data_IF_994165226272
#
_entry.id   IF_994165226272
#
_cell.length_a   1.000
_cell.length_b   1.000
_cell.length_c   1.000
_cell.angle_alpha   90.00
_cell.angle_beta   90.00
_cell.angle_gamma   90.00
#
_symmetry.space_group_name_H-M   'P 1'
#
loop_
_entity.id
_entity.type
_entity.pdbx_description
1 polymer ?
#
# COMPACT_ATOMS: atom_id res chain seq x y z
N UNK A 1 4.12 12.02 16.18
CA UNK A 1 3.88 10.78 15.69
C UNK A 1 4.88 9.96 14.73
N UNK A 2 5.08 9.26 14.54
CA UNK A 2 5.43 8.36 13.47
C UNK A 2 5.02 8.20 12.02
N UNK A 3 5.76 8.60 10.76
CA UNK A 3 4.77 9.06 9.26
C UNK A 3 4.85 6.76 9.03
N UNK A 4 3.41 6.57 8.96
CA UNK A 4 3.01 5.25 8.45
C UNK A 4 3.27 5.07 7.31
N UNK A 5 3.84 3.75 6.87
CA UNK A 5 4.15 4.14 5.36
C UNK A 5 3.75 2.58 5.16
N UNK A 6 3.20 2.20 3.52
CA UNK A 6 2.38 1.11 2.88
C UNK A 6 2.76 1.30 1.27
N UNK A 7 3.52 -0.43 0.83
CA UNK A 7 3.50 -0.38 -0.61
C UNK A 7 2.07 -0.46 -1.41
N UNK A 8 2.04 -0.05 -2.47
CA UNK A 8 1.33 0.31 -3.35
C UNK A 8 0.87 -1.09 -3.95
N UNK A 9 0.38 -2.01 -4.97
CA UNK A 9 0.41 -3.18 -5.85
C UNK A 9 1.69 -2.99 -6.86
N UNK A 10 2.01 -1.95 -7.36
CA UNK A 10 3.02 -1.56 -7.96
C UNK A 10 4.75 -1.31 -7.42
N UNK A 11 4.48 -1.40 -6.13
CA UNK A 11 6.01 -1.13 -5.45
C UNK A 11 6.31 0.28 -5.32
N UNK A 12 5.56 1.04 -5.23
CA UNK A 12 5.32 2.46 -5.06
C UNK A 12 4.82 2.73 -3.29
N UNK A 13 5.96 2.99 -2.48
CA UNK A 13 5.54 3.74 -1.47
C UNK A 13 4.37 4.92 -1.33
N UNK A 14 3.61 4.77 -0.42
CA UNK A 14 2.25 5.40 0.07
C UNK A 14 2.16 5.87 1.42
N UNK A 15 2.18 7.48 1.68
CA UNK A 15 2.01 7.31 3.04
C UNK A 15 0.47 7.18 3.86
N UNK A 16 0.63 7.06 4.67
CA UNK A 16 -0.60 6.87 5.75
C UNK A 16 -1.12 7.98 6.46
N UNK A 17 -1.97 9.01 6.46
CA UNK A 17 -1.90 10.24 7.35
C UNK A 17 -3.37 9.98 8.04
N UNK A 18 -4.05 10.24 9.18
CA UNK A 18 -4.85 10.54 9.25
C UNK A 18 -6.31 9.42 8.33
N UNK A 19 -6.14 8.11 8.53
CA UNK A 19 -6.74 7.12 7.86
C UNK A 19 -6.95 7.43 6.31
N UNK A 20 -6.53 8.35 5.71
CA UNK A 20 -6.35 8.54 4.51
C UNK A 20 -4.82 8.22 3.68
N UNK A 21 -4.79 7.76 2.58
CA UNK A 21 -3.62 6.90 1.80
C UNK A 21 -3.43 8.13 0.88
N UNK A 22 -1.79 8.50 0.80
CA UNK A 22 -0.96 9.17 -0.27
C UNK A 22 -0.23 8.74 -1.01
N UNK A 23 -0.31 8.93 -2.30
CA UNK A 23 0.74 8.66 -3.32
C UNK A 23 1.88 9.80 -3.71
N UNK A 24 3.35 9.42 -3.41
CA UNK A 24 4.22 10.57 -3.54
C UNK A 24 4.40 11.31 -5.27
N UNK A 25 4.18 12.70 -5.08
CA UNK A 25 3.96 13.21 -6.29
C UNK A 25 5.14 13.91 -7.15
N UNK A 26 6.39 14.03 -6.11
CA UNK A 26 7.56 14.68 -5.98
C UNK A 26 8.37 14.63 -4.43
N UNK A 27 9.37 14.57 -4.67
CA UNK A 27 10.37 14.60 -3.89
C UNK A 27 11.61 15.63 -4.08
N UNK A 28 11.99 16.12 -3.32
CA UNK A 28 12.34 17.29 -3.32
C UNK A 28 14.28 17.29 -2.08
N UNK A 29 14.73 17.76 -2.24
CA UNK A 29 16.23 17.49 -1.14
C UNK A 29 15.41 17.16 0.25
N UNK A 30 14.69 18.32 1.03
CA UNK A 30 14.39 18.18 2.08
C UNK A 30 12.81 17.98 2.38
N UNK A 31 11.75 17.58 1.67
CA UNK A 31 10.66 17.54 1.38
C UNK A 31 10.10 16.84 0.10
N UNK A 32 8.87 15.60 0.71
CA UNK A 32 8.42 14.88 -0.20
C UNK A 32 6.82 15.84 -0.20
N UNK A 33 6.17 15.63 -0.72
CA UNK A 33 4.90 16.17 -1.13
C UNK A 33 4.00 14.74 -1.58
N UNK A 34 3.01 14.92 -1.08
CA UNK A 34 2.31 13.41 -1.52
C UNK A 34 0.30 13.69 -1.75
N UNK A 35 0.23 13.37 -2.47
CA UNK A 35 -1.48 13.52 -3.12
C UNK A 35 -2.29 12.33 -2.66
N UNK A 36 -3.38 12.37 -2.15
CA UNK A 36 -4.45 11.52 -1.83
C UNK A 36 -4.83 10.62 -3.30
N UNK A 37 -4.76 9.07 -3.04
CA UNK A 37 -4.50 8.06 -4.06
C UNK A 37 -5.99 8.18 -4.75
N UNK A 38 -6.80 8.85 -4.16
CA UNK A 38 -8.23 9.18 -4.86
C UNK A 38 -8.33 10.29 -5.92
N UNK A 39 -7.30 11.34 -5.89
CA UNK A 39 -7.16 12.57 -6.48
C UNK A 39 -7.40 12.19 -8.31
N UNK A 40 -7.38 11.25 -9.14
CA UNK A 40 -7.48 10.68 -10.43
C UNK A 40 -9.08 10.29 -10.48
N UNK A 41 -9.58 9.70 -9.35
CA UNK A 41 -10.44 9.24 -9.77
C UNK A 41 -11.86 10.05 -9.20
N UNK A 42 -11.83 11.00 -7.60
CA UNK A 42 -12.18 11.38 -7.16
C UNK A 42 -12.15 12.65 -7.37
N UNK A 43 -10.82 13.43 -7.72
CA UNK A 43 -10.68 14.89 -8.23
C UNK A 43 -10.08 15.75 -6.70
N UNK A 44 -9.82 14.37 -5.46
CA UNK A 44 -10.01 14.78 -4.51
C UNK A 44 -8.27 16.08 -4.46
N UNK A 45 -8.85 16.79 -3.51
CA UNK A 45 -7.54 17.85 -3.14
C UNK A 45 -6.75 17.40 -2.25
N UNK A 46 -6.89 16.29 -0.85
CA UNK A 46 -6.40 16.26 0.22
C UNK A 46 -4.64 15.84 -0.46
N UNK A 47 -3.83 17.14 0.22
CA UNK A 47 -2.28 17.17 0.21
C UNK A 47 -1.60 16.56 1.32
N UNK A 48 -0.38 16.02 1.70
CA UNK A 48 0.50 16.47 2.71
C UNK A 48 1.97 16.92 2.52
N UNK A 49 2.69 17.13 2.93
CA UNK A 49 3.98 17.15 2.99
C UNK A 49 4.71 16.82 3.76
N UNK A 50 5.58 16.16 3.76
CA UNK A 50 7.19 15.28 4.84
C UNK A 50 8.09 15.81 4.80
N UNK A 51 8.51 16.15 5.76
CA UNK A 51 9.92 16.28 5.84
C UNK A 51 10.87 16.09 7.09
N UNK A 52 11.74 15.42 7.51
CA UNK A 52 12.93 14.65 8.36
C UNK A 52 11.05 13.66 9.22
N UNK A 53 10.99 13.12 8.43
CA UNK A 53 9.91 11.87 9.42
C UNK A 53 8.75 12.59 10.27
N UNK A 54 8.52 13.66 9.78
CA UNK A 54 7.05 14.87 10.14
C UNK A 54 6.61 15.29 8.94
N UNK A 55 4.90 15.53 9.37
CA UNK A 55 3.85 16.12 8.66
C UNK A 55 4.39 17.64 8.68
N UNK A 56 4.64 18.06 8.08
CA UNK A 56 5.04 19.88 7.77
C UNK A 56 3.58 20.78 6.89
N UNK A 57 3.11 20.06 6.19
CA UNK A 57 2.17 20.55 6.07
C UNK A 57 1.15 19.62 5.15
N UNK A 58 -0.61 20.43 5.58
CA UNK A 58 -1.33 19.63 5.37
C UNK A 58 -2.58 19.85 4.78
N UNK A 59 -3.06 19.71 3.52
CA UNK A 59 -4.30 20.68 2.65
C UNK A 59 -5.47 18.97 2.98
N UNK A 60 -6.38 18.98 4.47
CA UNK A 60 -7.52 18.22 4.27
C UNK A 60 -8.74 18.25 3.75
N UNK A 61 -8.89 18.87 2.76
CA UNK A 61 -9.75 18.85 1.93
C UNK A 61 -10.15 17.41 0.53
N UNK A 62 -10.35 16.73 1.77
CA UNK A 62 -11.06 15.78 1.25
C UNK A 62 -12.33 15.58 0.67
N UNK A 63 -13.06 15.03 -0.72
CA UNK A 63 -14.00 14.43 -0.70
C UNK A 63 -14.62 13.50 -0.79
N UNK A 64 -13.95 12.70 -0.08
CA UNK A 64 -14.59 11.50 0.21
C UNK A 64 -14.30 10.88 1.76
N UNK A 65 -15.20 9.99 2.00
CA UNK A 65 -14.70 9.44 3.37
C UNK A 65 -13.21 8.82 3.12
N UNK A 66 -12.31 8.23 4.23
CA UNK A 66 -11.57 7.55 4.81
C UNK A 66 -11.48 6.35 4.65
N UNK A 67 -11.02 5.24 4.35
CA UNK A 67 -11.41 3.86 3.58
C UNK A 67 -9.87 2.87 4.23
N UNK A 68 -10.70 2.69 5.48
CA UNK A 68 -9.35 1.77 6.42
C UNK A 68 -9.50 0.12 6.44
N UNK A 69 -10.54 -0.29 4.84
CA UNK A 69 -10.47 -1.24 4.36
C UNK A 69 -9.27 -1.07 3.69
N UNK A 70 -9.23 -0.30 2.75
CA UNK A 70 -7.97 0.20 1.76
C UNK A 70 -6.77 -0.01 2.00
N UNK A 71 -6.89 0.52 3.58
CA UNK A 71 -5.67 0.26 4.38
C UNK A 71 -4.97 -1.06 4.71
N UNK A 72 -6.03 -1.64 5.16
CA UNK A 72 -6.08 -2.99 5.28
C UNK A 72 -5.49 -4.51 4.45
N UNK A 73 -6.31 -4.03 3.59
CA UNK A 73 -5.89 -4.65 2.12
C UNK A 73 -4.32 -4.48 1.67
N UNK A 74 -4.14 -3.08 1.52
CA UNK A 74 -2.67 -2.93 1.28
C UNK A 74 -1.75 -3.49 2.10
N UNK A 75 -1.90 -3.40 3.00
CA UNK A 75 -0.60 -3.73 4.46
C UNK A 75 -1.02 -5.25 4.13
N UNK A 76 -1.83 -6.49 3.76
CA UNK A 76 -1.86 -7.83 3.37
C UNK A 76 -1.14 -7.75 2.11
N UNK A 77 -1.53 -7.30 1.53
CA UNK A 77 -1.10 -7.52 -0.23
C UNK A 77 0.65 -7.37 -0.16
N UNK A 78 1.10 -6.46 0.63
CA UNK A 78 2.26 -6.05 0.90
C UNK A 78 3.03 -6.99 1.48
N UNK A 79 2.67 -7.49 2.56
CA UNK A 79 3.00 -8.77 3.74
C UNK A 79 3.46 -10.39 2.28
N UNK A 80 2.22 -10.40 1.16
CA UNK A 80 2.54 -11.34 0.62
C UNK A 80 3.08 -11.16 -0.31
N UNK A 81 3.60 -10.23 -0.99
CA UNK A 81 4.53 -9.67 -1.89
C UNK A 81 6.31 -10.18 -1.04
N UNK A 82 6.07 -9.04 -0.20
CA UNK A 82 7.72 -9.26 0.87
C UNK A 82 7.71 -10.88 1.46
N UNK A 83 6.75 -11.63 1.67
CA UNK A 83 6.79 -13.16 1.73
C UNK A 83 6.98 -14.04 0.55
N UNK A 84 6.91 -13.47 -0.44
CA UNK A 84 6.69 -13.86 -2.00
C UNK A 84 8.00 -14.31 -2.37
N UNK A 85 9.04 -13.21 -2.44
CA UNK A 85 10.09 -12.49 -2.54
C UNK A 85 11.55 -13.55 -1.41
N UNK A 86 10.72 -13.57 -0.25
CA UNK A 86 11.90 -14.56 0.74
C UNK A 86 11.55 -15.95 0.89
N UNK A 87 10.24 -16.44 0.06
CA UNK A 87 9.95 -18.53 0.60
C UNK A 87 9.60 -18.63 -0.91
N UNK A 88 10.26 -20.21 -1.18
CA UNK A 88 9.78 -20.68 -1.94
C UNK A 88 8.71 -21.62 -2.26
N UNK A 89 7.13 -21.30 -1.38
CA UNK A 89 6.59 -21.55 -1.00
C UNK A 89 5.56 -21.96 -2.62
N UNK A 90 4.60 -22.47 -2.82
CA UNK A 90 3.91 -22.72 -3.64
C UNK A 90 2.84 -21.49 -3.39
N UNK A 91 1.92 -20.62 -4.40
CA UNK A 91 1.33 -19.34 -4.17
C UNK A 91 0.16 -19.93 -3.66
N UNK A 92 -0.61 -20.95 -3.91
CA UNK A 92 -1.17 -21.41 -2.73
C UNK A 92 -0.96 -21.54 -1.32
N UNK A 93 0.24 -21.77 -0.92
CA UNK A 93 0.74 -22.07 0.41
C UNK A 93 0.88 -20.58 1.13
N UNK A 94 1.52 -19.74 0.23
CA UNK A 94 1.64 -18.42 0.62
C UNK A 94 0.76 -17.80 0.85
N UNK A 95 -0.47 -17.57 0.28
CA UNK A 95 -1.55 -16.89 0.12
C UNK A 95 -2.07 -17.76 1.54
N UNK A 96 -1.96 -18.74 1.45
CA UNK A 96 -3.29 -19.65 2.55
C UNK A 96 -2.39 -19.11 4.33
N UNK A 97 -1.03 -18.98 3.99
CA UNK A 97 -0.77 -18.90 5.35
C UNK A 97 -0.58 -17.41 5.92
N UNK A 98 -0.75 -16.48 4.93
CA UNK A 98 -0.88 -14.87 5.23
C UNK A 98 -2.36 -15.12 5.50
N UNK A 99 -3.17 -15.37 5.06
CA UNK A 99 -4.85 -15.31 5.07
C UNK A 99 -5.18 -16.15 6.59
N UNK A 100 -4.84 -17.02 6.90
CA UNK A 100 -4.81 -17.99 8.26
C UNK A 100 -4.68 -17.16 9.25
N UNK A 101 -3.64 -15.75 9.13
CA UNK A 101 -3.18 -14.68 10.21
C UNK A 101 -3.97 -13.13 10.34
N UNK A 102 -4.96 -13.39 9.51
CA UNK A 102 -5.37 -12.07 9.30
C UNK A 102 -7.38 -12.48 9.45
N UNK A 103 -8.13 -11.11 10.16
CA UNK A 103 -9.36 -11.27 10.48
C UNK A 103 -10.64 -11.43 9.45
N UNK A 104 -11.16 -12.34 9.64
CA UNK A 104 -12.17 -13.11 8.84
C UNK A 104 -12.76 -11.19 7.61
N UNK A 105 -12.91 -10.44 8.30
CA UNK A 105 -13.61 -9.41 8.22
C UNK A 105 -12.58 -8.63 6.68
N UNK A 106 -11.17 -8.53 6.73
CA UNK A 106 -10.26 -8.36 5.97
C UNK A 106 -10.53 -9.46 4.81
N UNK A 107 -10.48 -10.71 4.98
CA UNK A 107 -10.60 -11.82 3.80
C UNK A 107 -11.68 -11.82 2.94
N UNK A 108 -12.61 -11.06 3.40
CA UNK A 108 -13.68 -10.98 2.55
C UNK A 108 -13.90 -9.41 1.74
N UNK A 109 -12.28 -8.84 1.84
CA UNK A 109 -12.22 -7.27 0.97
C UNK A 109 -10.94 -7.75 -0.02
N UNK A 110 -10.62 -8.78 0.24
CA UNK A 110 -9.39 -9.15 -0.68
C UNK A 110 -9.69 -9.44 -2.13
N UNK A 111 -8.74 -8.73 -3.06
CA UNK A 111 -8.69 -9.35 -4.48
C UNK A 111 -8.80 -10.73 -4.62
N UNK A 112 -10.00 -11.38 -5.93
CA UNK A 112 -9.74 -12.52 -6.24
C UNK A 112 -8.64 -13.23 -6.18
N UNK A 113 -8.73 -14.51 -5.60
CA UNK A 113 -6.92 -15.58 -5.37
C UNK A 113 -6.40 -15.47 -6.96
N UNK A 114 -7.16 -15.64 -7.74
CA UNK A 114 -6.53 -15.56 -9.09
C UNK A 114 -5.75 -14.44 -9.55
N UNK A 115 -6.00 -13.22 -9.05
CA UNK A 115 -5.30 -11.63 -8.76
C UNK A 115 -4.22 -11.85 -7.82
N UNK A 116 -3.97 -12.83 -6.86
CA UNK A 116 -3.08 -12.80 -5.49
C UNK A 116 -1.93 -13.70 -6.09
N UNK A 117 -2.63 -14.55 -6.51
CA UNK A 117 -1.21 -15.31 -7.21
C UNK A 117 -0.74 -14.65 -8.48
N UNK A 118 -1.08 -14.19 -9.23
CA UNK A 118 -0.44 -13.57 -10.42
C UNK A 118 0.13 -12.52 -10.06
N UNK A 119 0.23 -11.20 -8.69
CA UNK A 119 0.61 -10.88 -8.31
C UNK A 119 2.19 -11.23 -7.77
N UNK A 120 1.87 -12.55 -6.68
CA UNK A 120 2.78 -13.49 -5.62
C UNK A 120 3.97 -13.76 -7.14
N UNK A 121 3.50 -14.40 -8.74
CA UNK A 121 4.16 -14.58 -9.39
C UNK A 121 5.01 -13.69 -9.67
N UNK A 122 4.54 -12.10 -10.20
CA UNK A 122 5.26 -11.04 -10.56
C UNK A 122 6.27 -11.02 -9.51
N UNK A 123 5.80 -10.53 -8.22
CA UNK A 123 6.90 -10.24 -7.70
C UNK A 123 8.07 -11.35 -7.32
N UNK A 124 7.87 -12.84 -7.69
CA UNK A 124 9.14 -13.40 -7.90
C UNK A 124 10.00 -13.05 -8.87
N UNK A 125 9.17 -13.05 -10.25
CA UNK A 125 10.32 -12.64 -11.43
C UNK A 125 10.98 -11.06 -11.24
N UNK A 126 10.42 -10.50 -10.49
CA UNK A 126 10.98 -9.11 -10.51
C UNK A 126 12.58 -9.38 -9.81
N UNK A 127 11.84 -10.15 -8.39
CA UNK A 127 12.86 -10.04 -7.00
C UNK A 127 14.20 -10.86 -8.59
N UNK A 128 14.18 -12.08 -9.14
CA UNK A 128 14.77 -12.68 -10.00
C UNK A 128 15.33 -11.63 -10.60
N UNK A 129 15.17 -11.17 -11.97
CA UNK A 129 15.22 -10.10 -12.84
C UNK A 129 16.45 -8.79 -11.87
N UNK A 130 16.22 -8.51 -10.55
CA UNK A 130 16.85 -7.23 -10.14
C UNK A 130 18.37 -7.85 -9.21
N UNK A 131 18.85 -9.10 -9.74
CA UNK A 131 19.72 -9.82 -9.62
C UNK A 131 20.38 -9.50 -10.84
#
# INVERSE_FOLDING_TARGET
MPLEFVLSQKGNQQLINKDFVYTTVKIREDKHIWKCVHYNRHKCLGRVWTAEDIVIYENDKHNHVPDVAEIRVKEVMASIKQKAETVMDTPQQNLASVTSSIPAAVAGILPPVAGIKRNILKARQKAAGAM
#
